data_IF_733996777733
#
_entry.id   IF_733996777733
#
_cell.length_a   1.000
_cell.length_b   1.000
_cell.length_c   1.000
_cell.angle_alpha   90.00
_cell.angle_beta   90.00
_cell.angle_gamma   90.00
#
_symmetry.space_group_name_H-M   'P 1'
#
loop_
_entity.id
_entity.type
_entity.pdbx_description
1 polymer ?
#
# COMPACT_ATOMS: atom_id res chain seq x y z
N UNK A 1 35.32 36.93 0.54
CA UNK A 1 35.59 35.93 -0.46
C UNK A 1 34.54 34.98 -0.67
N UNK A 2 33.39 34.99 -1.65
CA UNK A 2 32.46 34.40 -1.69
C UNK A 2 32.16 32.77 -2.22
N UNK A 3 32.41 31.94 -1.35
CA UNK A 3 32.24 30.49 -1.96
C UNK A 3 30.95 30.25 -2.44
N UNK A 4 29.72 31.08 -1.89
CA UNK A 4 28.50 30.31 -2.44
C UNK A 4 27.95 30.79 -3.74
N UNK A 5 29.17 31.36 -4.83
CA UNK A 5 28.30 31.97 -6.05
C UNK A 5 28.89 30.12 -7.02
N UNK A 6 30.04 29.73 -6.59
CA UNK A 6 30.53 28.21 -6.93
C UNK A 6 29.15 27.02 -7.18
N UNK A 7 28.67 27.38 -6.51
CA UNK A 7 27.53 26.12 -5.88
C UNK A 7 26.29 26.38 -7.21
N UNK A 8 25.68 27.66 -7.53
CA UNK A 8 25.07 27.82 -8.66
C UNK A 8 25.58 27.36 -9.94
N UNK A 9 24.82 25.44 -10.03
CA UNK A 9 25.13 25.11 -11.71
C UNK A 9 24.76 26.35 -12.54
N UNK A 10 25.73 26.79 -13.24
CA UNK A 10 25.32 27.95 -14.59
C UNK A 10 24.38 26.78 -15.33
N UNK A 11 23.31 26.93 -15.50
CA UNK A 11 22.49 26.39 -16.59
C UNK A 11 22.64 26.86 -17.89
N UNK A 12 23.61 26.58 -18.49
CA UNK A 12 23.98 26.52 -19.79
C UNK A 12 24.63 24.60 -20.31
N UNK A 13 23.49 24.07 -20.37
CA UNK A 13 23.41 22.59 -20.98
C UNK A 13 21.84 23.40 -22.41
N UNK A 14 22.49 23.71 -23.44
CA UNK A 14 21.59 23.25 -24.72
C UNK A 14 20.81 22.04 -24.66
N UNK A 15 20.02 22.09 -25.12
CA UNK A 15 18.69 20.95 -25.29
C UNK A 15 18.42 20.97 -26.61
N UNK A 16 19.28 21.20 -27.32
CA UNK A 16 19.02 21.23 -28.70
C UNK A 16 19.81 20.04 -29.56
N UNK A 17 19.61 19.16 -29.60
CA UNK A 17 20.61 17.59 -29.83
C UNK A 17 20.61 17.17 -31.46
N UNK A 18 21.17 18.72 -31.78
CA UNK A 18 21.59 18.92 -33.44
C UNK A 18 22.92 19.01 -33.26
N UNK A 19 24.10 18.04 -33.17
CA UNK A 19 25.42 18.08 -33.12
C UNK A 19 26.08 18.23 -34.56
N UNK A 20 26.37 19.69 -35.02
CA UNK A 20 26.73 19.88 -36.67
C UNK A 20 27.65 18.57 -37.06
N UNK A 21 27.11 17.97 -37.58
CA UNK A 21 28.15 16.76 -38.13
C UNK A 21 28.74 17.39 -39.71
N UNK A 22 29.55 17.27 -39.68
CA UNK A 22 30.95 17.92 -40.75
C UNK A 22 30.30 17.58 -42.11
N UNK A 23 30.39 18.45 -43.37
CA UNK A 23 29.84 18.28 -44.21
C UNK A 23 30.66 17.01 -45.07
N UNK A 24 32.18 16.35 -44.50
CA UNK A 24 32.74 15.10 -44.88
C UNK A 24 32.45 14.54 -44.68
N UNK A 25 31.54 13.69 -43.94
CA UNK A 25 31.02 12.37 -43.31
C UNK A 25 29.61 11.80 -44.49
N UNK A 26 29.25 13.07 -45.48
CA UNK A 26 28.11 12.38 -46.30
C UNK A 26 27.94 11.53 -47.37
N UNK A 27 28.86 10.70 -47.50
CA UNK A 27 29.52 10.06 -48.71
C UNK A 27 29.74 8.38 -47.99
N UNK A 28 29.68 8.31 -46.73
CA UNK A 28 30.28 7.21 -46.32
C UNK A 28 28.36 6.29 -46.47
N UNK A 29 27.89 5.73 -46.90
CA UNK A 29 26.78 4.92 -46.58
C UNK A 29 26.43 4.28 -45.47
N UNK A 30 26.38 4.67 -44.18
CA UNK A 30 26.15 4.05 -43.87
C UNK A 30 25.18 3.00 -43.63
N UNK A 31 25.21 2.00 -43.76
CA UNK A 31 24.24 0.63 -44.25
C UNK A 31 24.51 0.74 -42.17
N UNK A 32 22.84 1.04 -41.87
CA UNK A 32 22.50 0.51 -40.18
C UNK A 32 22.56 -0.82 -39.92
N UNK A 33 24.11 -1.30 -39.40
CA UNK A 33 23.93 -2.83 -39.10
C UNK A 33 22.40 -3.00 -38.07
N UNK A 34 21.64 -2.95 -38.35
CA UNK A 34 20.21 -3.38 -37.04
C UNK A 34 21.20 -5.10 -36.50
N UNK A 35 21.88 -5.51 -36.70
CA UNK A 35 22.53 -6.94 -36.24
C UNK A 35 23.59 -6.39 -35.04
N UNK A 36 24.03 -5.54 -34.83
CA UNK A 36 25.03 -5.20 -33.66
C UNK A 36 24.05 -5.17 -32.34
N UNK A 37 22.44 -4.38 -32.38
CA UNK A 37 21.99 -4.27 -31.46
C UNK A 37 21.41 -5.38 -30.61
N UNK A 38 21.66 -6.72 -31.13
CA UNK A 38 21.15 -7.60 -30.31
C UNK A 38 22.20 -8.38 -29.51
N UNK A 39 23.75 -8.28 -29.97
CA UNK A 39 24.63 -9.03 -29.37
C UNK A 39 25.82 -8.39 -27.99
N UNK A 40 25.10 -6.89 -27.54
CA UNK A 40 25.87 -7.16 -26.40
C UNK A 40 24.69 -7.17 -24.90
N UNK A 41 23.83 -8.00 -25.16
CA UNK A 41 23.47 -9.02 -24.05
C UNK A 41 24.65 -9.83 -23.97
N UNK A 42 25.67 -9.47 -24.03
CA UNK A 42 27.05 -10.67 -23.40
C UNK A 42 27.70 -10.44 -21.81
N UNK A 43 28.01 -11.12 -21.24
CA UNK A 43 28.80 -11.47 -20.27
C UNK A 43 28.68 -10.31 -19.00
N UNK A 44 28.12 -9.23 -19.06
CA UNK A 44 28.27 -7.83 -18.05
C UNK A 44 26.98 -8.19 -17.68
N UNK A 45 25.72 -8.23 -18.70
CA UNK A 45 24.61 -8.35 -17.97
C UNK A 45 24.15 -9.65 -17.14
N UNK A 46 24.57 -10.68 -17.91
CA UNK A 46 24.61 -12.19 -16.71
C UNK A 46 25.33 -11.87 -15.40
N UNK A 47 26.53 -11.23 -15.39
CA UNK A 47 26.97 -11.07 -13.97
C UNK A 47 26.16 -9.92 -13.52
N UNK A 48 25.21 -9.02 -13.64
CA UNK A 48 24.67 -8.02 -12.66
C UNK A 48 23.17 -9.16 -12.55
N UNK A 49 23.07 -9.66 -13.42
CA UNK A 49 21.48 -10.58 -13.42
C UNK A 49 21.88 -11.27 -12.08
N UNK A 50 23.13 -12.21 -11.97
CA UNK A 50 23.36 -12.86 -11.17
C UNK A 50 23.49 -12.05 -9.97
N UNK A 51 24.14 -11.22 -9.75
CA UNK A 51 24.18 -9.88 -8.50
C UNK A 51 22.95 -9.64 -7.72
N UNK A 52 22.09 -9.05 -8.84
CA UNK A 52 21.05 -9.02 -8.44
C UNK A 52 19.45 -10.31 -7.81
N UNK A 53 19.92 -11.23 -8.50
CA UNK A 53 19.07 -12.53 -7.44
C UNK A 53 20.02 -12.61 -6.47
N UNK A 54 21.45 -12.37 -6.04
CA UNK A 54 22.27 -12.79 -4.54
C UNK A 54 21.53 -11.90 -3.65
N UNK A 55 21.62 -10.31 -4.34
CA UNK A 55 20.72 -9.23 -3.59
C UNK A 55 19.22 -9.56 -3.14
N UNK A 56 18.59 -10.32 -3.79
CA UNK A 56 17.43 -10.52 -3.74
C UNK A 56 17.03 -11.64 -2.80
N UNK A 57 18.12 -12.93 -2.67
CA UNK A 57 17.58 -14.49 -1.94
C UNK A 57 17.53 -13.89 -0.42
N UNK A 58 18.01 -12.95 0.51
CA UNK A 58 17.64 -13.08 1.75
C UNK A 58 16.15 -12.37 2.07
N UNK A 59 16.07 -11.25 0.69
CA UNK A 59 14.56 -10.73 1.32
C UNK A 59 13.66 -11.98 0.38
N UNK A 60 13.71 -12.02 -0.62
CA UNK A 60 12.78 -13.93 -1.07
C UNK A 60 12.87 -14.80 0.35
N UNK A 61 13.90 -15.20 0.71
CA UNK A 61 13.72 -16.33 1.96
C UNK A 61 13.08 -15.60 3.24
N UNK A 62 13.40 -14.68 3.35
CA UNK A 62 12.72 -14.02 4.53
C UNK A 62 11.04 -13.61 4.32
N UNK A 63 10.47 -13.15 3.07
CA UNK A 63 9.18 -13.63 2.56
C UNK A 63 8.61 -14.79 2.70
N UNK A 64 9.24 -15.50 2.02
CA UNK A 64 8.87 -17.07 1.97
C UNK A 64 8.93 -17.73 3.53
N UNK A 65 9.62 -17.63 4.08
CA UNK A 65 9.85 -17.86 5.71
C UNK A 65 8.32 -17.46 6.27
N UNK A 66 8.51 -16.22 6.29
CA UNK A 66 7.49 -15.78 7.24
C UNK A 66 5.52 -15.69 6.71
N UNK A 67 6.48 -15.52 6.04
CA UNK A 67 4.38 -15.18 4.53
C UNK A 67 4.09 -16.14 3.71
N UNK A 68 4.68 -16.98 2.83
CA UNK A 68 4.49 -18.14 1.83
C UNK A 68 3.89 -19.26 3.08
N UNK A 69 4.98 -19.70 3.78
CA UNK A 69 5.31 -20.96 4.34
C UNK A 69 3.89 -20.82 5.50
N UNK A 70 3.84 -20.31 6.17
CA UNK A 70 2.34 -19.87 7.14
C UNK A 70 1.15 -20.24 6.26
N UNK A 71 1.38 -19.55 4.75
CA UNK A 71 -0.21 -19.45 4.40
C UNK A 71 -0.16 -20.45 3.34
N UNK A 72 0.74 -21.54 2.88
CA UNK A 72 0.38 -23.08 2.49
C UNK A 72 0.40 -23.75 3.66
N UNK A 73 0.69 -23.86 5.31
CA UNK A 73 -0.05 -24.34 5.83
C UNK A 73 -1.13 -24.07 6.52
N UNK A 74 -1.91 -23.09 6.27
CA UNK A 74 -3.12 -22.92 6.38
C UNK A 74 -3.82 -23.81 5.43
N UNK A 75 -3.32 -23.67 4.31
CA UNK A 75 -4.33 -24.44 3.11
C UNK A 75 -4.11 -25.81 3.09
N UNK A 76 -3.22 -26.67 3.71
CA UNK A 76 -2.74 -27.79 4.66
C UNK A 76 -4.24 -28.49 5.55
N UNK A 77 -3.95 -27.05 6.17
CA UNK A 77 -4.95 -27.31 7.96
C UNK A 77 -6.28 -27.21 7.38
N UNK A 78 -6.45 -26.66 6.20
CA UNK A 78 -8.23 -26.88 5.96
C UNK A 78 -8.92 -27.73 5.93
N UNK A 79 -8.13 -28.92 5.63
CA UNK A 79 -8.42 -30.08 5.90
C UNK A 79 -8.60 -31.19 6.68
N UNK A 80 -7.94 -29.91 7.90
CA UNK A 80 -7.53 -30.69 8.82
C UNK A 80 -9.14 -30.27 10.21
N UNK A 81 -9.45 -30.90 11.18
CA UNK A 81 -9.96 -30.73 12.48
C UNK A 81 -8.98 -30.19 13.58
N UNK A 82 -8.62 -29.06 14.00
CA UNK A 82 -7.53 -28.87 14.83
C UNK A 82 -8.04 -28.10 15.71
N UNK A 83 -7.46 -28.46 17.05
CA UNK A 83 -7.55 -26.69 17.74
C UNK A 83 -6.49 -26.69 18.66
N UNK A 84 -5.06 -26.43 18.46
CA UNK A 84 -3.43 -26.18 18.47
C UNK A 84 -3.29 -27.24 18.86
N UNK A 85 -3.86 -27.65 20.04
CA UNK A 85 -3.49 -28.79 21.12
C UNK A 85 -3.07 -30.31 21.26
N UNK A 86 -3.88 -30.64 20.46
CA UNK A 86 -4.40 -31.84 20.02
C UNK A 86 -4.04 -32.44 18.84
N UNK A 87 -3.74 -34.01 18.35
CA UNK A 87 -3.13 -33.98 16.68
C UNK A 87 -4.45 -33.64 16.02
N UNK A 88 -3.76 -33.37 15.19
CA UNK A 88 -4.73 -32.66 13.84
C UNK A 88 -5.51 -33.93 13.13
N UNK A 89 -7.03 -33.80 13.11
CA UNK A 89 -7.69 -35.14 12.34
C UNK A 89 -7.92 -34.99 10.77
N UNK A 90 -7.73 -35.20 9.91
CA UNK A 90 -7.55 -34.92 8.94
C UNK A 90 -9.45 -35.63 8.65
N UNK A 91 -10.15 -34.49 8.07
CA UNK A 91 -11.68 -34.76 8.10
C UNK A 91 -12.26 -34.09 6.46
N UNK A 92 -11.26 -33.78 5.77
CA UNK A 92 -11.43 -33.05 4.38
C UNK A 92 -12.16 -32.27 4.00
N UNK A 93 -13.66 -31.66 3.29
CA UNK A 93 -14.11 -31.13 3.19
C UNK A 93 -15.20 -30.42 3.87
N UNK A 94 -15.34 -31.14 5.33
CA UNK A 94 -15.95 -31.11 6.30
C UNK A 94 -16.08 -29.88 6.80
N UNK A 95 -14.65 -28.82 6.86
CA UNK A 95 -15.01 -27.58 7.44
C UNK A 95 -15.57 -26.68 6.25
N UNK A 96 -15.39 -26.98 4.71
CA UNK A 96 -15.75 -26.09 4.10
C UNK A 96 -17.54 -25.95 3.95
N UNK A 97 -17.75 -27.64 3.96
CA UNK A 97 -19.22 -27.74 4.12
C UNK A 97 -19.78 -27.27 5.83
N UNK A 98 -19.16 -27.45 6.25
CA UNK A 98 -19.81 -26.66 7.58
C UNK A 98 -19.63 -25.09 7.70
N UNK A 99 -18.65 -24.56 6.92
CA UNK A 99 -18.75 -22.48 6.78
C UNK A 99 -20.22 -22.16 6.09
N UNK A 100 -19.99 -23.20 5.13
CA UNK A 100 -21.34 -22.74 4.08
C UNK A 100 -22.77 -22.90 4.13
N UNK A 101 -22.97 -23.93 5.02
CA UNK A 101 -24.34 -24.51 5.62
C UNK A 101 -24.31 -24.72 6.95
N UNK A 102 -23.61 -24.23 7.98
CA UNK A 102 -24.09 -24.52 9.20
C UNK A 102 -23.44 -23.05 10.09
N UNK A 103 -22.58 -21.95 9.20
CA UNK A 103 -22.25 -20.76 9.47
C UNK A 103 -23.34 -19.77 9.38
N UNK A 104 -23.68 -19.40 10.57
CA UNK A 104 -25.36 -18.53 10.58
C UNK A 104 -24.37 -16.63 10.23
N UNK A 105 -23.55 -16.61 10.81
CA UNK A 105 -22.72 -15.33 10.41
C UNK A 105 -21.79 -15.28 9.32
N UNK A 106 -21.67 -16.18 8.43
CA UNK A 106 -20.71 -16.64 7.19
C UNK A 106 -21.25 -15.51 6.14
N UNK A 107 -23.08 -15.56 6.30
CA UNK A 107 -23.15 -14.86 4.83
C UNK A 107 -23.18 -13.22 5.22
N UNK A 108 -23.26 -12.76 6.14
CA UNK A 108 -22.81 -11.45 7.15
C UNK A 108 -21.95 -10.94 6.95
N UNK A 109 -21.00 -11.49 7.42
CA UNK A 109 -19.51 -11.26 7.23
C UNK A 109 -18.85 -10.77 5.79
N UNK A 110 -19.60 -11.68 4.38
CA UNK A 110 -19.27 -11.28 3.25
C UNK A 110 -19.66 -10.38 2.89
N UNK A 111 -21.10 -9.88 3.15
CA UNK A 111 -21.85 -8.84 3.14
C UNK A 111 -20.92 -7.45 4.20
N UNK A 112 -20.60 -7.45 5.06
CA UNK A 112 -19.66 -6.52 5.53
C UNK A 112 -18.59 -6.47 5.05
N UNK A 113 -17.87 -7.14 4.58
CA UNK A 113 -16.27 -7.13 4.25
C UNK A 113 -16.42 -6.86 2.30
N UNK A 114 -17.42 -7.15 1.56
CA UNK A 114 -17.95 -6.48 0.68
C UNK A 114 -18.17 -4.79 1.01
N UNK A 115 -19.36 -4.82 1.63
CA UNK A 115 -19.48 -3.64 1.91
C UNK A 115 -18.21 -2.36 2.39
N UNK A 116 -17.88 -3.18 3.26
CA UNK A 116 -16.70 -2.10 3.96
C UNK A 116 -15.65 -1.65 2.49
N UNK A 117 -15.12 -3.21 1.93
CA UNK A 117 -14.14 -3.05 1.00
C UNK A 117 -14.37 -1.92 -0.04
N UNK A 118 -15.66 -1.98 -0.54
CA UNK A 118 -15.86 -0.98 -1.56
C UNK A 118 -16.39 0.08 -1.22
N UNK A 119 -16.77 0.43 -0.22
CA UNK A 119 -16.90 2.34 0.80
C UNK A 119 -15.43 2.62 1.38
N UNK A 120 -14.48 1.55 1.11
CA UNK A 120 -13.20 2.24 1.76
C UNK A 120 -12.28 2.36 0.77
N UNK A 121 -12.54 1.65 -0.70
CA UNK A 121 -11.81 1.59 -1.75
C UNK A 121 -11.85 3.18 -2.42
N UNK A 122 -13.26 3.16 -2.63
CA UNK A 122 -14.04 4.32 -3.26
C UNK A 122 -13.94 5.42 -2.89
N UNK A 123 -13.78 5.49 -1.21
CA UNK A 123 -13.73 6.93 0.10
C UNK A 123 -12.18 7.37 0.07
N UNK A 124 -11.42 5.60 -0.08
CA UNK A 124 -9.83 6.19 -0.45
C UNK A 124 -9.26 6.58 -1.66
N UNK A 125 -9.60 6.33 -2.89
CA UNK A 125 -9.43 7.12 -3.70
C UNK A 125 -9.97 8.73 -4.04
N UNK A 126 -11.02 8.71 -3.35
CA UNK A 126 -11.88 10.46 -3.79
C UNK A 126 -10.95 11.14 -2.92
N UNK A 127 -10.84 10.71 -1.61
CA UNK A 127 -9.79 11.88 -0.67
C UNK A 127 -8.68 11.89 -0.99
N UNK A 128 -7.56 10.62 -1.11
CA UNK A 128 -6.07 10.65 -1.88
C UNK A 128 -6.63 11.89 -3.02
N UNK A 129 -7.36 11.87 -3.98
CA UNK A 129 -7.04 12.69 -4.91
C UNK A 129 -7.40 14.10 -4.92
N UNK A 130 -8.67 14.11 -3.78
CA UNK A 130 -8.77 15.03 -3.31
C UNK A 130 -7.29 16.31 -2.61
N UNK A 131 -6.82 15.59 -1.59
CA UNK A 131 -5.57 15.48 -0.86
C UNK A 131 -4.24 15.86 -2.14
N UNK A 132 -4.23 15.50 -2.81
CA UNK A 132 -3.71 15.35 -4.14
C UNK A 132 -3.57 16.50 -5.00
N UNK A 133 -4.90 16.97 -5.35
CA UNK A 133 -5.21 18.35 -5.90
C UNK A 133 -4.68 19.57 -5.20
N UNK A 134 -5.27 19.42 -3.92
CA UNK A 134 -5.04 20.27 -3.04
C UNK A 134 -3.58 20.99 -2.36
N UNK A 135 -2.77 19.64 -2.41
CA UNK A 135 -1.14 19.59 -2.61
C UNK A 135 -0.60 20.41 -3.53
N UNK A 136 -1.26 20.28 -4.79
CA UNK A 136 -0.19 20.16 -6.01
C UNK A 136 -0.47 22.05 -6.49
N UNK A 137 -2.23 22.32 -5.46
CA UNK A 137 -1.95 23.93 -5.77
C UNK A 137 -0.64 24.89 -4.79
N UNK A 138 -0.70 25.86 -5.55
CA UNK A 138 0.47 26.90 -4.73
C UNK A 138 -0.31 27.65 -3.89
N UNK A 139 -0.40 26.61 -2.28
CA UNK A 139 -0.61 27.43 -0.87
C UNK A 139 0.76 27.29 -0.22
N UNK A 140 0.38 28.64 0.83
CA UNK A 140 1.46 28.45 1.94
C UNK A 140 1.32 27.49 2.46
N UNK A 141 2.84 27.53 3.04
CA UNK A 141 2.60 26.08 4.28
C UNK A 141 2.34 24.87 3.67
N UNK A 142 2.39 24.55 1.92
CA UNK A 142 2.81 23.14 1.48
C UNK A 142 3.25 22.26 1.79
N UNK A 143 4.33 22.42 2.02
CA UNK A 143 5.36 21.50 3.04
C UNK A 143 4.51 20.64 3.79
N UNK A 144 3.84 21.45 5.44
CA UNK A 144 3.36 21.54 6.50
C UNK A 144 2.22 20.07 6.00
N UNK A 145 1.26 20.54 5.70
CA UNK A 145 0.18 20.13 4.89
C UNK A 145 0.81 18.71 4.19
N UNK A 146 1.94 18.70 3.46
CA UNK A 146 2.07 17.28 3.20
C UNK A 146 2.54 16.25 3.88
N UNK A 147 3.25 17.24 5.36
CA UNK A 147 4.07 16.07 6.13
C UNK A 147 2.96 16.09 7.20
N UNK A 148 1.84 16.60 7.36
CA UNK A 148 0.50 16.24 8.38
C UNK A 148 0.00 14.79 7.51
N UNK A 149 -0.17 15.07 6.68
CA UNK A 149 -0.77 14.06 5.92
C UNK A 149 0.15 12.84 5.15
N UNK A 150 1.32 13.12 5.69
CA UNK A 150 2.32 11.90 5.83
C UNK A 150 2.33 10.76 7.03
N UNK A 151 1.72 11.34 7.96
CA UNK A 151 2.15 10.97 9.77
C UNK A 151 1.45 9.61 9.72
N UNK A 152 0.06 9.87 9.27
CA UNK A 152 -0.69 8.30 9.34
C UNK A 152 -0.14 7.43 8.88
N UNK A 153 0.76 7.16 7.81
CA UNK A 153 1.47 6.40 7.28
C UNK A 153 2.84 5.77 7.90
N UNK A 154 3.34 6.66 9.16
CA UNK A 154 4.36 6.65 10.07
C UNK A 154 4.45 5.80 11.68
N UNK A 155 3.06 6.08 11.33
CA UNK A 155 2.61 5.57 13.31
C UNK A 155 2.61 3.96 13.19
N UNK A 156 2.93 3.37 14.03
CA UNK A 156 2.51 1.97 14.23
C UNK A 156 1.43 1.62 14.03
N UNK A 157 0.61 0.69 13.40
CA UNK A 157 -0.98 0.23 13.12
C UNK A 157 -1.57 0.24 14.60
N UNK A 158 -1.29 -0.90 15.27
CA UNK A 158 -1.64 -0.82 16.33
C UNK A 158 -2.25 0.45 17.41
N UNK A 159 -0.86 1.18 17.66
CA UNK A 159 -1.24 2.86 18.05
C UNK A 159 -2.33 3.47 17.44
N UNK A 160 -2.39 3.24 16.29
CA UNK A 160 -3.76 4.40 15.33
C UNK A 160 -4.51 3.46 15.64
N UNK A 161 -4.83 2.22 15.77
CA UNK A 161 -5.84 1.32 16.21
C UNK A 161 -6.73 1.73 17.55
N UNK A 162 -5.83 1.61 18.12
CA UNK A 162 -5.94 1.85 19.95
C UNK A 162 -6.50 3.27 20.25
N UNK A 163 -6.11 4.17 19.24
CA UNK A 163 -6.59 5.71 19.13
C UNK A 163 -7.64 5.64 18.68
N UNK A 164 -7.89 5.41 17.79
CA UNK A 164 -9.44 5.07 17.05
C UNK A 164 -10.27 4.41 17.84
N UNK A 165 -10.33 3.61 18.39
CA UNK A 165 -11.05 2.53 19.52
C UNK A 165 -11.17 3.13 20.26
N UNK A 166 -10.67 4.35 21.18
CA UNK A 166 -10.49 5.32 22.63
C UNK A 166 -11.52 6.30 21.72
N UNK A 167 -10.98 7.06 20.37
CA UNK A 167 -11.97 8.04 19.81
C UNK A 167 -13.59 7.57 19.45
N UNK A 168 -13.77 6.26 19.54
CA UNK A 168 -15.21 6.03 19.38
C UNK A 168 -15.88 5.28 20.47
N UNK A 169 -14.71 5.69 21.45
CA UNK A 169 -15.55 4.15 22.95
C UNK A 169 -16.96 5.24 23.38
N UNK A 170 -17.96 4.63 23.62
CA UNK A 170 -19.30 5.11 23.69
C UNK A 170 -19.58 6.04 24.83
N UNK A 171 -19.12 6.03 25.89
CA UNK A 171 -19.11 6.47 26.82
C UNK A 171 -18.09 8.04 27.07
N UNK A 172 -16.82 7.49 26.77
CA UNK A 172 -16.26 9.02 26.97
C UNK A 172 -15.06 8.96 26.00
N UNK A 173 -15.81 8.49 25.18
CA UNK A 173 -15.06 8.21 23.73
C UNK A 173 -15.12 10.72 23.00
N UNK A 174 -13.90 10.95 22.27
CA UNK A 174 -13.94 12.20 21.86
C UNK A 174 -15.33 12.62 21.21
N UNK A 175 -15.54 11.74 20.37
CA UNK A 175 -16.38 11.73 19.10
C UNK A 175 -18.13 11.72 20.32
N UNK A 176 -18.25 11.22 21.08
CA UNK A 176 -19.11 11.15 21.89
C UNK A 176 -19.62 12.26 22.47
N UNK A 177 -18.71 13.19 23.17
CA UNK A 177 -18.16 13.94 24.54
C UNK A 177 -18.43 15.27 22.96
N UNK A 178 -17.98 15.04 21.55
CA UNK A 178 -18.74 16.92 20.99
C UNK A 178 -20.39 16.34 20.56
N UNK A 179 -20.08 15.26 20.50
CA UNK A 179 -22.07 14.97 19.81
C UNK A 179 -22.66 15.46 21.18
N UNK A 180 -22.66 15.01 22.76
CA UNK A 180 -23.52 15.72 23.41
C UNK A 180 -23.40 17.45 24.07
N UNK A 181 -21.93 17.38 23.64
CA UNK A 181 -21.86 19.35 23.38
C UNK A 181 -23.03 20.18 22.58
N UNK A 182 -23.19 19.55 21.21
CA UNK A 182 -24.06 19.78 20.21
C UNK A 182 -25.87 19.36 20.36
N UNK A 183 -25.65 18.72 21.64
CA UNK A 183 -27.05 18.21 21.98
C UNK A 183 -27.98 16.96 21.24
N UNK A 184 -25.99 16.23 20.93
CA UNK A 184 -26.72 14.75 19.90
C UNK A 184 -26.80 13.78 21.00
N UNK A 185 -27.53 12.71 20.30
CA UNK A 185 -27.22 11.47 21.18
C UNK A 185 -26.28 10.77 21.26
N UNK A 186 -25.52 10.28 22.10
CA UNK A 186 -23.78 9.46 21.69
C UNK A 186 -24.51 8.08 20.52
N UNK A 187 -23.47 7.79 19.94
CA UNK A 187 -23.73 6.73 19.00
C UNK A 187 -22.94 5.64 19.63
N UNK A 188 -22.67 4.45 19.24
CA UNK A 188 -22.34 2.83 19.76
C UNK A 188 -21.45 3.04 18.45
N UNK A 189 -20.99 3.45 17.88
CA UNK A 189 -19.74 3.64 16.20
C UNK A 189 -19.49 1.83 16.26
N UNK A 190 -18.60 1.38 16.98
CA UNK A 190 -17.86 0.07 16.99
C UNK A 190 -18.81 -0.94 17.38
N UNK A 191 -19.69 -0.93 18.21
CA UNK A 191 -20.93 -1.48 19.33
C UNK A 191 -22.06 -1.54 18.30
N UNK A 192 -22.28 -1.39 17.22
CA UNK A 192 -23.61 -1.40 16.88
C UNK A 192 -22.93 -1.96 14.96
N UNK A 193 -23.85 -2.80 14.98
CA UNK A 193 -23.86 -3.60 13.47
C UNK A 193 -24.07 -2.45 12.53
N UNK A 194 -24.76 -1.43 12.48
CA UNK A 194 -24.89 -0.77 10.98
C UNK A 194 -24.15 0.34 11.55
N UNK A 195 -23.45 0.57 12.50
CA UNK A 195 -22.48 1.99 12.48
C UNK A 195 -21.24 1.34 12.44
N UNK A 196 -20.30 0.02 12.71
CA UNK A 196 -19.47 -0.21 13.04
C UNK A 196 -18.26 -0.42 11.13
N UNK A 197 -19.40 -0.88 10.29
CA UNK A 197 -18.61 -1.04 9.01
C UNK A 197 -18.22 0.70 8.54
N UNK A 198 -18.99 1.76 8.46
CA UNK A 198 -18.87 2.90 8.62
C UNK A 198 -17.46 3.53 9.14
N UNK A 199 -17.92 2.94 10.46
CA UNK A 199 -16.76 3.80 11.62
C UNK A 199 -15.24 2.95 10.96
N UNK A 200 -15.31 1.83 10.45
CA UNK A 200 -13.96 1.36 10.02
C UNK A 200 -13.82 1.96 8.70
N UNK A 201 -14.37 2.07 7.77
CA UNK A 201 -14.45 3.05 6.81
C UNK A 201 -13.42 4.15 7.19
N UNK A 202 -13.97 5.01 7.79
CA UNK A 202 -13.40 6.47 7.94
C UNK A 202 -11.39 6.21 8.77
N UNK A 203 -11.68 5.30 9.36
CA UNK A 203 -9.71 4.81 10.09
C UNK A 203 -9.31 4.41 8.56
N UNK A 204 -10.04 3.67 7.78
CA UNK A 204 -9.18 3.09 6.64
C UNK A 204 -9.06 4.16 5.58
N UNK A 205 -9.60 5.61 5.53
CA UNK A 205 -9.72 6.69 4.56
C UNK A 205 -8.19 7.47 5.00
N UNK A 206 -7.98 7.49 6.66
CA UNK A 206 -7.76 8.11 7.29
C UNK A 206 -5.90 7.93 7.51
N UNK A 207 -6.04 7.03 7.34
CA UNK A 207 -4.49 5.53 6.89
C UNK A 207 -4.01 5.71 5.65
#
# INVERSE_FOLDING_TARGET
>A
SNWADRLLFKDDIPYSGQIPVSPLLRGAGMKSNKKNKMQVKSRAGRKEERTAYLCLIPAFLGVSLISYLPTLAVFVLSVFKWNGLSSPEFVGMENFQRIFTKDIYFADSIKATILYALLAVVGAIIYSLLVALLLNMKIWGRTIFRSIFFIPYLLPAIGVYKGWQWLYEGNFGLFNFVLRMLGMKPQRFLDSPSQVVPSLVVIAIWT
#
